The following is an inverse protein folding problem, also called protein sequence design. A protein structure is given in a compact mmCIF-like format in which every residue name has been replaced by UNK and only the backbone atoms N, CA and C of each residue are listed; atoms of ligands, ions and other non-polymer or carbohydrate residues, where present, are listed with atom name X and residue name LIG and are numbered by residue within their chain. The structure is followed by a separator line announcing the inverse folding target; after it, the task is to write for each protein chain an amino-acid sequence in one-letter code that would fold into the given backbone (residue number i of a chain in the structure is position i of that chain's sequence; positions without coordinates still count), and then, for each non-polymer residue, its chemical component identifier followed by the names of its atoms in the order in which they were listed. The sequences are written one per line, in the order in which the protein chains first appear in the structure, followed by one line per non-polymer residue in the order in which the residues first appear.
data_IF_059478332480
#
_entry.id   IF_059478332480
#
_cell.length_a   1.000
_cell.length_b   1.000
_cell.length_c   1.000
_cell.angle_alpha   90.00
_cell.angle_beta   90.00
_cell.angle_gamma   90.00
#
_symmetry.space_group_name_H-M   'P 1'
#
loop_
_entity.id
_entity.type
_entity.pdbx_description
1 polymer ?
#
# COMPACT_ATOMS: atom_id res chain seq x y z
N UNK A 1 -0.35 -11.65 -4.83
CA UNK A 1 -0.34 -10.78 -5.44
C UNK A 1 0.57 -11.17 -6.49
N UNK A 2 1.01 -10.92 -7.79
CA UNK A 2 1.92 -10.94 -8.59
C UNK A 2 2.89 -9.61 -8.35
N UNK A 3 3.90 -10.15 -8.11
CA UNK A 3 5.54 -9.11 -8.72
C UNK A 3 5.25 -7.99 -9.63
N UNK A 4 4.87 -7.02 -9.07
CA UNK A 4 4.35 -5.67 -9.75
C UNK A 4 2.53 -5.30 -9.57
N UNK A 5 2.36 -6.33 -9.59
CA UNK A 5 0.64 -6.32 -9.52
C UNK A 5 0.14 -4.84 -8.75
N UNK A 6 -0.83 -4.07 -8.79
CA UNK A 6 -0.98 -3.14 -7.68
C UNK A 6 -2.18 -3.46 -6.95
N UNK A 7 -2.18 -2.80 -5.96
CA UNK A 7 -3.58 -3.32 -4.50
C UNK A 7 -4.75 -2.99 -5.55
N UNK A 8 -4.79 -2.40 -6.85
CA UNK A 8 -6.77 -2.11 -6.95
C UNK A 8 -6.91 -3.17 -7.99
N UNK A 9 -5.76 -3.55 -9.01
CA UNK A 9 -5.68 -4.73 -9.91
C UNK A 9 -6.26 -6.03 -9.28
N UNK A 10 -5.33 -6.51 -7.76
CA UNK A 10 -5.43 -7.91 -7.11
C UNK A 10 -6.76 -7.47 -6.73
N UNK A 11 -7.23 -6.25 -5.92
CA UNK A 11 -8.04 -6.32 -5.60
C UNK A 11 -9.84 -6.72 -6.50
N UNK A 12 -9.18 -6.03 -7.50
CA UNK A 12 -10.31 -5.86 -9.13
C UNK A 12 -10.80 -7.60 -9.39
N UNK A 13 -9.33 -8.38 -9.00
CA UNK A 13 -9.66 -9.76 -9.66
C UNK A 13 -10.39 -10.64 -8.67
N UNK A 14 -10.46 -10.14 -7.62
CA UNK A 14 -10.90 -10.65 -6.05
C UNK A 14 -12.61 -9.98 -6.24
N UNK A 15 -13.06 -9.02 -6.97
CA UNK A 15 -13.77 -8.53 -7.28
C UNK A 15 -15.06 -9.50 -8.41
N UNK A 16 -14.09 -9.19 -9.32
CA UNK A 16 -14.40 -10.86 -10.47
C UNK A 16 -14.21 -12.03 -10.02
N UNK A 17 -13.56 -12.32 -9.38
CA UNK A 17 -14.39 -13.73 -8.54
C UNK A 17 -15.32 -13.61 -8.07
N UNK A 18 -15.74 -12.83 -7.09
CA UNK A 18 -16.90 -12.65 -6.63
C UNK A 18 -18.48 -12.54 -7.11
N UNK A 19 -18.45 -11.98 -8.49
CA UNK A 19 -19.18 -11.79 -9.70
C UNK A 19 -19.49 -12.44 -10.07
N UNK A 20 -18.55 -13.95 -10.01
CA UNK A 20 -18.26 -15.11 -10.65
C UNK A 20 -19.53 -16.04 -10.04
N UNK A 21 -19.07 -16.11 -8.30
CA UNK A 21 -19.64 -16.71 -7.62
C UNK A 21 -21.26 -16.51 -7.58
N UNK A 22 -21.35 -15.23 -7.28
CA UNK A 22 -22.62 -15.00 -7.42
C UNK A 22 -23.79 -15.19 -8.74
N UNK A 23 -22.99 -15.57 -10.19
CA UNK A 23 -23.72 -16.07 -11.25
C UNK A 23 -23.84 -17.44 -11.08
N UNK A 24 -23.16 -18.17 -10.24
CA UNK A 24 -23.21 -19.45 -10.28
C UNK A 24 -24.11 -19.55 -8.44
N UNK A 25 -24.92 -18.69 -8.50
CA UNK A 25 -26.11 -18.69 -7.20
C UNK A 25 -25.15 -18.98 -5.26
N UNK A 26 -23.86 -18.70 -5.50
CA UNK A 26 -23.26 -18.84 -4.36
C UNK A 26 -22.60 -17.57 -4.28
N UNK A 27 -22.23 -16.97 -2.79
CA UNK A 27 -21.96 -15.56 -2.19
C UNK A 27 -20.08 -16.07 -1.92
N UNK A 28 -19.41 -15.40 -2.40
CA UNK A 28 -18.25 -14.92 -1.96
C UNK A 28 -18.02 -14.03 -0.51
N UNK A 29 -17.96 -14.43 0.51
CA UNK A 29 -18.12 -13.94 1.56
C UNK A 29 -17.30 -12.60 2.11
N UNK A 30 -17.51 -11.29 2.59
CA UNK A 30 -16.24 -10.54 2.65
C UNK A 30 -15.52 -10.81 3.42
N UNK A 31 -15.43 -11.92 4.50
CA UNK A 31 -14.51 -12.25 5.17
C UNK A 31 -13.32 -13.30 4.44
N UNK A 32 -13.76 -13.60 3.92
CA UNK A 32 -12.98 -14.29 2.95
C UNK A 32 -12.23 -14.03 2.10
N UNK A 33 -12.72 -12.92 1.40
CA UNK A 33 -12.27 -11.59 0.25
C UNK A 33 -10.81 -10.66 1.00
N UNK A 34 -11.51 -10.45 2.24
CA UNK A 34 -10.52 -9.67 3.31
C UNK A 34 -9.44 -11.15 3.47
N UNK A 35 -9.61 -11.34 4.04
CA UNK A 35 -8.29 -12.68 4.98
C UNK A 35 -7.36 -12.74 3.40
N UNK A 36 -8.19 -13.10 2.33
CA UNK A 36 -7.38 -13.54 1.23
C UNK A 36 -6.87 -12.37 0.67
N UNK A 37 -7.19 -11.06 1.05
CA UNK A 37 -6.71 -9.63 0.73
C UNK A 37 -5.22 -9.59 1.48
N UNK A 38 -5.50 -10.20 2.61
CA UNK A 38 -4.24 -9.49 3.78
C UNK A 38 -2.96 -10.55 3.65
N UNK A 39 -4.05 -11.69 3.55
CA UNK A 39 -2.87 -13.22 3.24
C UNK A 39 -1.90 -12.78 1.44
N UNK A 40 -2.17 -12.07 0.79
CA UNK A 40 -1.77 -11.77 -0.91
C UNK A 40 -0.95 -10.87 -0.62
N UNK A 41 -1.10 -9.53 0.32
CA UNK A 41 -0.45 -8.13 -0.14
C UNK A 41 1.08 -8.39 0.00
N UNK A 42 2.18 -7.51 -0.63
CA UNK A 42 3.64 -7.23 -0.75
C UNK A 42 3.81 -6.89 1.27
N UNK A 43 5.36 -7.42 1.39
CA UNK A 43 5.42 -7.49 2.71
C UNK A 43 5.61 -5.72 3.00
N UNK A 44 5.94 -4.91 2.15
CA UNK A 44 6.04 -3.61 2.69
C UNK A 44 4.59 -3.10 3.43
N UNK A 45 3.49 -3.79 3.32
CA UNK A 45 2.37 -3.40 3.49
C UNK A 45 2.46 -4.26 5.04
N UNK A 46 2.87 -4.84 5.17
CA UNK A 46 2.86 -5.72 6.48
C UNK A 46 2.57 -5.39 7.96
N UNK A 47 2.83 -4.13 8.23
CA UNK A 47 2.45 -2.77 8.89
C UNK A 47 1.19 -2.58 9.15
N UNK A 48 0.56 -2.23 8.19
CA UNK A 48 -0.75 -2.32 7.63
C UNK A 48 -1.82 -3.39 7.87
N UNK A 49 -0.99 -4.62 7.74
CA UNK A 49 -1.86 -5.99 8.14
C UNK A 49 -1.97 -6.33 9.72
N UNK A 50 -0.78 -5.94 10.04
CA UNK A 50 -0.74 -6.14 11.87
C UNK A 50 -1.50 -5.11 12.57
N UNK A 51 -1.57 -4.14 11.90
CA UNK A 51 -2.43 -3.01 12.76
C UNK A 51 -4.07 -3.53 12.46
N UNK A 52 -4.67 -4.28 10.93
CA UNK A 52 -5.81 -4.53 11.02
C UNK A 52 -6.59 -5.70 11.89
N UNK A 53 -5.10 -6.62 12.02
CA UNK A 53 -5.58 -8.16 12.87
C UNK A 53 -5.66 -7.57 14.63
N UNK A 54 -4.85 -6.70 14.70
CA UNK A 54 -4.98 -6.35 16.20
C UNK A 54 -6.43 -5.57 16.40
N UNK A 55 -6.35 -4.79 15.85
CA UNK A 55 -7.53 -3.55 15.71
C UNK A 55 -8.78 -3.84 15.04
N UNK A 56 -9.08 -4.67 14.21
CA UNK A 56 -10.47 -4.74 13.52
C UNK A 56 -11.17 -6.16 13.57
N UNK A 57 -11.97 -6.37 13.52
CA UNK A 57 -12.71 -7.34 13.57
C UNK A 57 -13.39 -7.93 11.63
N UNK A 58 -12.07 -8.88 12.05
CA UNK A 58 -11.57 -9.11 10.01
C UNK A 58 -12.57 -9.78 9.99
N UNK A 59 -14.05 -10.62 10.96
CA UNK A 59 -15.15 -11.84 10.36
C UNK A 59 -15.78 -10.71 9.91
N UNK A 60 -16.48 -9.02 10.52
CA UNK A 60 -17.16 -8.67 9.96
C UNK A 60 -16.78 -7.31 8.76
N UNK A 61 -15.65 -7.08 8.85
CA UNK A 61 -15.05 -6.34 7.74
C UNK A 61 -15.21 -6.51 6.26
N UNK A 62 -16.04 -5.25 6.03
CA UNK A 62 -16.16 -5.01 4.40
C UNK A 62 -14.90 -4.85 3.68
N UNK A 63 -15.17 -5.99 2.96
CA UNK A 63 -13.91 -5.90 1.59
C UNK A 63 -12.95 -4.74 1.08
N UNK A 64 -14.34 -3.67 1.16
CA UNK A 64 -13.34 -2.30 0.63
C UNK A 64 -12.80 -1.56 1.71
N UNK A 65 -13.66 -1.29 2.61
CA UNK A 65 -13.10 -0.88 4.08
C UNK A 65 -11.71 -1.08 4.31
N UNK A 66 -11.06 -2.80 4.03
CA UNK A 66 -10.08 -3.09 4.35
C UNK A 66 -9.26 -2.74 3.07
N UNK A 67 -9.35 -2.93 1.89
CA UNK A 67 -9.02 -2.61 0.80
C UNK A 67 -8.53 -0.99 0.87
N UNK A 68 -9.20 0.13 1.26
CA UNK A 68 -9.33 1.30 1.61
C UNK A 68 -8.11 1.88 2.78
N UNK A 69 -8.16 0.90 3.71
CA UNK A 69 -7.09 0.72 4.94
C UNK A 69 -5.49 0.66 4.41
N UNK A 70 -5.81 -0.63 3.91
CA UNK A 70 -4.04 -0.84 2.65
C UNK A 70 -4.00 0.28 1.80
N UNK A 71 -4.92 1.10 1.07
CA UNK A 71 -4.26 1.80 -0.08
C UNK A 71 -3.75 2.85 0.59
N UNK A 72 -5.01 3.74 1.81
CA UNK A 72 -4.15 4.52 2.20
C UNK A 72 -2.86 4.74 2.90
N UNK A 73 -2.72 3.54 2.97
CA UNK A 73 -1.30 3.34 3.88
C UNK A 73 0.01 3.48 3.14
N UNK A 74 -0.13 2.86 1.88
CA UNK A 74 0.41 2.18 0.45
C UNK A 74 0.53 3.69 -0.17
N UNK A 75 -0.02 4.77 0.20
CA UNK A 75 -0.12 6.19 -0.57
C UNK A 75 0.84 6.69 0.47
N UNK A 76 0.45 6.44 1.49
CA UNK A 76 1.76 7.65 2.67
C UNK A 76 2.78 6.62 2.73
N UNK A 77 3.41 5.65 2.60
CA UNK A 77 4.36 4.88 2.22
C UNK A 77 5.45 5.61 1.12
N UNK A 78 4.49 5.10 -0.04
CA UNK A 78 4.77 6.56 -1.32
C UNK A 78 5.31 7.65 -1.43
N UNK A 79 4.36 8.81 -0.35
CA UNK A 79 4.77 9.78 0.17
C UNK A 79 6.03 9.68 1.10
N UNK A 80 6.04 9.09 1.89
CA UNK A 80 7.24 8.95 2.35
C UNK A 80 8.37 8.69 1.87
N UNK A 81 8.66 7.40 0.85
CA UNK A 81 9.87 7.42 -0.11
C UNK A 81 10.19 8.27 -1.03
N UNK A 82 9.06 8.87 -1.50
CA UNK A 82 9.26 10.16 -2.60
C UNK A 82 10.10 11.37 -1.82
N UNK A 83 9.34 11.88 -0.27
CA UNK A 83 10.09 12.86 0.32
C UNK A 83 11.58 12.42 0.94
N UNK A 84 12.18 11.42 0.54
CA UNK A 84 13.30 10.66 1.05
C UNK A 84 14.00 10.92 -0.11
N UNK A 85 13.47 10.54 -1.40
CA UNK A 85 14.28 10.75 -2.46
C UNK A 85 14.48 11.95 -2.89
N UNK A 86 13.87 12.96 -2.44
CA UNK A 86 13.99 14.81 -2.62
C UNK A 86 14.94 14.98 -1.45
N UNK A 87 15.08 14.27 -0.54
CA UNK A 87 16.36 14.34 0.38
C UNK A 87 17.45 14.32 -0.25
N UNK A 88 17.63 13.20 -1.27
CA UNK A 88 18.75 13.14 -2.19
C UNK A 88 19.15 14.13 -3.36
N UNK A 89 18.39 15.30 -3.00
CA UNK A 89 18.94 16.55 -3.11
C UNK A 89 20.19 16.90 -2.66
N UNK A 90 20.84 16.28 -2.59
CA UNK A 90 22.08 15.92 -1.48
C UNK A 90 22.89 16.90 -1.15
N UNK A 91 22.73 18.26 -0.87
CA UNK A 91 23.46 19.21 -0.74
C UNK A 91 23.34 20.33 0.41
N UNK A 92 23.02 19.15 1.67
CA UNK A 92 23.29 19.97 2.70
C UNK A 92 24.71 20.13 3.45
N UNK A 93 25.58 20.08 2.56
CA UNK A 93 26.90 20.39 3.08
C UNK A 93 27.53 20.87 1.45
N UNK A 94 28.22 21.76 1.57
CA UNK A 94 29.20 22.91 0.43
C UNK A 94 30.65 22.22 1.11
N UNK A 95 31.46 21.76 -0.07
CA UNK A 95 32.79 21.91 0.17
C UNK A 95 33.56 23.02 0.40
N UNK A 96 34.76 23.48 1.07
CA UNK A 96 35.34 25.46 1.43
C UNK A 96 35.75 25.43 -0.01
N UNK A 97 35.55 24.66 -1.05
CA UNK A 97 36.51 25.48 -2.37
C UNK A 97 35.22 26.15 -3.05
N UNK A 98 33.54 25.52 -3.25
CA UNK A 98 32.31 25.50 -3.26
C UNK A 98 31.43 26.81 -2.69
N UNK A 99 31.95 27.29 -1.15
CA UNK A 99 31.78 28.48 -0.66
C UNK A 99 32.61 29.89 -1.19
N UNK A 100 34.05 29.33 -1.34
CA UNK A 100 34.91 30.23 -2.06
C UNK A 100 34.75 31.01 -3.05
N UNK A 101 33.87 29.77 -4.41
CA UNK A 101 33.52 30.40 -5.35
C UNK A 101 32.20 31.15 -5.28
N UNK A 102 30.87 31.03 -4.35
CA UNK A 102 30.28 32.37 -4.23
C UNK A 102 30.82 33.41 -3.77
N UNK A 103 31.84 33.51 -2.76
CA UNK A 103 31.68 34.98 -2.59
C UNK A 103 32.62 35.76 -3.16
N UNK A 104 32.75 35.36 -4.83
CA UNK A 104 33.58 36.11 -5.94
C UNK A 104 32.73 36.26 -6.72
N UNK A 105 31.34 36.42 -6.63
CA UNK A 105 30.20 36.92 -7.63
C UNK A 105 29.82 38.29 -7.14
#
# INVERSE_FOLDING_TARGET
MASGETLDEFAGKLGAMAARFAGLGSTLEDAAMVKKLLDCVPDRLYAAVAEMEQFCNLETLLFDDARGRLKAFDERLRRRGQADGRRADGQLMYTAEQWRARERC
#
